data_IF_792501433052
#
_entry.id   IF_792501433052
#
_cell.length_a   1.000
_cell.length_b   1.000
_cell.length_c   1.000
_cell.angle_alpha   90.00
_cell.angle_beta   90.00
_cell.angle_gamma   90.00
#
_symmetry.space_group_name_H-M   'P 1'
#
loop_
_entity.id
_entity.type
_entity.pdbx_description
1 polymer ?
#
# COMPACT_ATOMS: atom_id res chain seq x y z
N UNK A 1 -20.73 -14.99 28.91
CA UNK A 1 -19.35 -14.38 29.32
C UNK A 1 -18.94 -14.12 27.42
N UNK A 2 -19.26 -13.06 27.03
CA UNK A 2 -18.89 -13.12 25.46
C UNK A 2 -17.24 -13.66 25.01
N UNK A 3 -17.29 -14.24 24.68
CA UNK A 3 -15.64 -14.15 24.17
C UNK A 3 -15.19 -13.32 23.13
N UNK A 4 -14.10 -12.49 23.49
CA UNK A 4 -13.75 -11.37 22.52
C UNK A 4 -13.06 -12.35 21.73
N UNK A 5 -13.56 -11.77 19.75
CA UNK A 5 -12.95 -12.49 18.83
C UNK A 5 -11.86 -12.34 18.79
N UNK A 6 -10.99 -13.23 18.10
CA UNK A 6 -9.43 -13.13 18.32
C UNK A 6 -9.43 -12.41 16.74
N UNK A 7 -8.83 -11.12 16.61
CA UNK A 7 -8.48 -10.58 15.38
C UNK A 7 -7.98 -11.51 14.31
N UNK A 8 -7.99 -10.96 12.67
CA UNK A 8 -6.77 -11.92 12.15
C UNK A 8 -5.51 -10.86 12.13
N UNK A 9 -4.14 -11.47 12.13
CA UNK A 9 -3.20 -10.92 11.63
C UNK A 9 -2.19 -11.82 10.53
N UNK A 10 -1.40 -10.76 10.01
CA UNK A 10 -0.80 -11.89 8.55
C UNK A 10 -0.96 -10.83 7.51
N UNK A 11 -1.22 -11.10 6.14
CA UNK A 11 -0.80 -10.10 4.68
C UNK A 11 -2.30 -10.10 3.93
N UNK A 12 -3.22 -9.41 3.85
CA UNK A 12 -4.25 -9.16 3.28
C UNK A 12 -4.12 -8.19 1.89
N UNK A 13 -4.05 -9.42 0.58
CA UNK A 13 -4.27 -8.89 -0.41
C UNK A 13 -5.72 -8.15 -0.97
N UNK A 14 -5.59 -6.76 -1.27
CA UNK A 14 -6.94 -6.29 -1.42
C UNK A 14 -6.87 -6.03 -3.29
N UNK A 15 -7.55 -6.43 -4.12
CA UNK A 15 -7.68 -6.03 -5.40
C UNK A 15 -9.31 -5.28 -5.42
N UNK A 16 -9.69 -3.96 -5.74
CA UNK A 16 -10.61 -3.00 -5.80
C UNK A 16 -10.82 -3.26 -7.28
N UNK A 17 -11.89 -3.41 -7.94
CA UNK A 17 -12.02 -3.58 -9.44
C UNK A 17 -12.40 -2.57 -9.48
N UNK A 18 -14.02 -2.02 -9.15
CA UNK A 18 -15.20 -0.99 -9.62
C UNK A 18 -15.98 -0.84 -8.80
N UNK A 19 -16.66 0.87 -8.51
CA UNK A 19 -17.76 0.99 -8.23
C UNK A 19 -18.68 1.04 -9.09
N UNK A 20 -19.81 0.40 -8.81
CA UNK A 20 -21.19 0.56 -9.69
C UNK A 20 -22.29 1.19 -9.06
N UNK A 21 -23.28 1.78 -9.60
CA UNK A 21 -24.65 2.74 -8.87
C UNK A 21 -24.06 3.55 -8.08
N UNK A 22 -22.69 4.19 -8.24
CA UNK A 22 -22.24 5.47 -7.35
C UNK A 22 -23.16 6.80 -7.93
N UNK A 23 -24.37 7.19 -7.26
CA UNK A 23 -24.87 8.21 -7.96
C UNK A 23 -24.33 9.42 -7.63
N UNK A 24 -24.46 10.64 -7.92
CA UNK A 24 -24.32 11.95 -7.48
C UNK A 24 -25.45 12.21 -6.95
N UNK A 25 -24.97 13.00 -5.66
CA UNK A 25 -25.83 13.48 -5.07
C UNK A 25 -26.08 15.57 -5.63
N UNK A 26 -26.39 15.60 -6.63
CA UNK A 26 -26.60 16.65 -7.26
C UNK A 26 -26.86 16.84 -8.55
N UNK A 27 -26.87 17.98 -9.62
CA UNK A 27 -26.64 18.58 -10.93
C UNK A 27 -25.43 17.82 -11.82
N UNK A 28 -24.31 17.64 -10.89
CA UNK A 28 -23.05 17.19 -11.67
C UNK A 28 -23.19 15.64 -12.14
N UNK A 29 -23.00 15.29 -13.85
CA UNK A 29 -22.82 14.18 -14.14
C UNK A 29 -22.24 13.80 -13.87
N UNK A 30 -20.97 14.28 -13.60
CA UNK A 30 -19.24 13.30 -13.22
C UNK A 30 -19.13 13.93 -11.81
N UNK A 31 -18.35 13.01 -11.14
CA UNK A 31 -17.73 12.70 -10.05
C UNK A 31 -16.31 12.75 -9.78
N UNK A 32 -15.48 13.12 -9.06
CA UNK A 32 -14.24 13.11 -8.56
C UNK A 32 -14.08 12.35 -7.32
N UNK A 33 -14.19 10.79 -7.56
CA UNK A 33 -14.27 9.60 -6.64
C UNK A 33 -12.93 8.83 -6.22
N UNK A 34 -12.40 8.65 -4.94
CA UNK A 34 -11.38 8.02 -4.18
C UNK A 34 -11.86 6.85 -2.90
N UNK A 35 -10.91 5.71 -3.05
CA UNK A 35 -11.89 4.90 -1.87
C UNK A 35 -9.89 5.21 -1.00
N UNK A 36 -10.90 4.94 -0.22
CA UNK A 36 -9.88 4.86 1.19
C UNK A 36 -9.85 3.59 1.94
N UNK A 37 -9.52 2.88 2.34
CA UNK A 37 -9.16 1.32 2.69
C UNK A 37 -8.66 1.47 4.53
N UNK A 38 -9.09 1.32 5.24
CA UNK A 38 -9.10 1.16 6.88
C UNK A 38 -9.49 0.29 7.26
N UNK A 39 -8.56 -0.42 7.63
CA UNK A 39 -8.52 -1.78 9.28
C UNK A 39 -8.78 -1.08 10.71
N UNK A 40 -9.89 -1.26 11.24
CA UNK A 40 -10.27 -1.39 12.43
C UNK A 40 -10.21 0.43 12.64
N UNK A 41 -10.55 1.10 12.10
CA UNK A 41 -10.75 2.51 11.83
C UNK A 41 -8.93 3.38 11.69
N UNK A 42 -8.33 2.57 10.86
CA UNK A 42 -6.51 2.92 11.21
C UNK A 42 -6.48 2.59 9.41
N UNK A 43 -6.60 3.84 8.36
CA UNK A 43 -5.88 4.00 7.48
C UNK A 43 -4.92 3.69 7.07
N UNK A 44 -5.18 2.45 5.89
CA UNK A 44 -3.68 1.46 5.45
C UNK A 44 -3.30 1.53 3.55
N UNK A 45 -4.75 1.87 3.26
CA UNK A 45 -3.92 2.77 1.81
C UNK A 45 -5.31 3.37 0.75
N UNK A 46 -4.94 3.86 -0.06
CA UNK A 46 -6.01 5.00 -0.56
C UNK A 46 -5.83 4.68 -2.63
N UNK A 47 -6.89 5.12 -3.18
CA UNK A 47 -6.80 4.55 -4.65
C UNK A 47 -6.78 6.56 -5.14
N UNK A 48 -6.36 5.96 -6.17
CA UNK A 48 -6.01 7.32 -7.27
C UNK A 48 -7.56 8.07 -7.50
N UNK A 49 -7.51 9.25 -7.42
CA UNK A 49 -8.89 9.58 -7.95
C UNK A 49 -9.47 9.34 -9.16
N UNK A 50 -10.81 9.28 -9.54
CA UNK A 50 -11.33 8.63 -10.87
C UNK A 50 -12.84 9.34 -10.75
N UNK A 51 -12.89 10.08 -12.59
CA UNK A 51 -13.98 10.66 -12.40
C UNK A 51 -14.69 10.15 -13.55
N UNK A 52 -15.88 10.04 -12.76
CA UNK A 52 -17.14 8.75 -13.40
C UNK A 52 -18.70 9.39 -12.85
N UNK A 53 -19.41 8.57 -13.70
CA UNK A 53 -20.79 9.22 -13.62
C UNK A 53 -21.45 8.33 -12.25
N UNK A 54 -21.54 7.41 -12.64
CA UNK A 54 -22.43 5.85 -11.73
C UNK A 54 -21.17 4.81 -11.47
N UNK A 55 -20.37 4.94 -12.42
CA UNK A 55 -19.24 3.75 -12.59
C UNK A 55 -17.53 4.11 -12.63
N UNK A 56 -17.30 3.70 -11.67
CA UNK A 56 -15.79 3.71 -11.12
C UNK A 56 -14.92 2.61 -11.25
N UNK A 57 -14.25 2.61 -12.39
CA UNK A 57 -13.39 1.41 -12.34
C UNK A 57 -11.76 1.50 -11.67
N UNK A 58 -11.46 1.55 -10.92
CA UNK A 58 -9.92 1.84 -10.15
C UNK A 58 -9.36 0.92 -10.66
N UNK A 59 -9.66 0.03 -10.62
CA UNK A 59 -8.67 -1.30 -10.94
C UNK A 59 -7.45 -1.28 -10.39
N UNK A 60 -7.60 -1.29 -8.90
CA UNK A 60 -6.40 -1.02 -8.00
C UNK A 60 -6.09 -2.18 -6.70
N UNK A 61 -4.75 -2.71 -6.83
CA UNK A 61 -4.65 -3.16 -5.87
C UNK A 61 -3.67 -3.15 -4.59
N UNK A 62 -3.33 -3.58 -3.67
CA UNK A 62 -2.61 -3.07 -2.30
C UNK A 62 -2.55 -4.36 -1.67
N UNK A 63 -1.16 -4.42 -1.01
CA UNK A 63 -1.20 -5.48 0.16
C UNK A 63 -1.07 -4.92 1.43
N UNK A 64 -2.13 -5.15 2.89
CA UNK A 64 -2.82 -4.96 3.96
C UNK A 64 -2.09 -5.56 5.21
N UNK A 65 -0.38 -4.80 5.81
CA UNK A 65 -0.55 -5.70 6.70
C UNK A 65 -1.65 -5.42 8.06
N UNK A 66 -1.78 -6.72 8.43
CA UNK A 66 -3.47 -7.30 9.33
C UNK A 66 -1.90 -7.48 10.61
N UNK A 67 -2.73 -6.57 11.68
CA UNK A 67 -2.40 -6.86 12.90
C UNK A 67 -3.27 -7.19 14.17
N UNK A 68 -3.98 -8.20 14.50
CA UNK A 68 -5.17 -8.69 15.02
C UNK A 68 -6.83 -8.25 14.66
N UNK A 69 -6.72 -7.49 13.47
CA UNK A 69 -7.78 -6.81 12.70
C UNK A 69 -8.96 -7.42 12.55
N UNK A 70 -10.10 -6.60 12.78
CA UNK A 70 -11.14 -7.46 12.53
C UNK A 70 -12.11 -6.81 11.31
N UNK A 71 -12.11 -5.76 11.17
CA UNK A 71 -12.77 -5.12 10.52
C UNK A 71 -12.33 -4.19 9.25
N UNK A 72 -12.14 -4.61 7.92
CA UNK A 72 -11.62 -3.73 6.31
C UNK A 72 -13.16 -2.80 6.08
N UNK A 73 -12.51 -1.40 6.53
CA UNK A 73 -13.58 -0.38 5.61
C UNK A 73 -13.44 0.11 4.32
N UNK A 74 -14.40 0.55 3.30
CA UNK A 74 -13.62 1.06 2.12
C UNK A 74 -14.87 2.34 2.26
N UNK A 75 -14.34 3.46 2.19
CA UNK A 75 -14.66 4.74 2.50
C UNK A 75 -14.44 5.13 1.16
N UNK A 76 -15.10 6.23 0.70
CA UNK A 76 -15.37 6.72 -0.75
C UNK A 76 -15.87 7.91 -1.14
N UNK A 77 -14.70 8.83 -0.99
CA UNK A 77 -14.42 10.30 -1.21
C UNK A 77 -15.57 11.17 -2.67
N UNK A 78 -15.24 12.37 -2.42
CA UNK A 78 -15.58 12.84 -3.53
C UNK A 78 -14.19 13.90 -2.98
N UNK A 79 -13.36 13.73 -4.51
CA UNK A 79 -12.70 14.80 -4.24
C UNK A 79 -12.94 16.80 -4.49
N UNK A 80 -12.26 17.28 -4.21
CA UNK A 80 -12.40 18.98 -4.30
C UNK A 80 -11.06 19.06 -4.25
N UNK A 81 -10.21 20.57 -4.94
CA UNK A 81 -8.94 20.92 -5.28
C UNK A 81 -9.21 21.90 -4.11
N UNK A 82 -10.40 22.44 -3.72
CA UNK A 82 -10.97 23.60 -2.69
C UNK A 82 -11.07 23.30 -1.36
N UNK A 83 -11.72 22.34 -1.51
CA UNK A 83 -12.60 22.14 -0.36
C UNK A 83 -11.92 20.86 0.50
N UNK A 84 -13.00 20.57 1.55
CA UNK A 84 -12.56 19.22 2.32
C UNK A 84 -13.28 18.24 1.46
N UNK A 85 -12.73 17.13 1.21
CA UNK A 85 -13.13 16.15 0.59
C UNK A 85 -14.47 15.24 1.47
N UNK A 86 -15.33 15.11 0.53
CA UNK A 86 -17.11 14.62 1.60
C UNK A 86 -16.73 13.15 1.27
N UNK A 87 -17.17 12.58 2.52
CA UNK A 87 -17.66 11.00 2.70
C UNK A 87 -18.94 10.86 1.68
N UNK A 88 -19.18 10.27 1.20
CA UNK A 88 -19.91 10.25 -0.12
C UNK A 88 -20.55 8.24 0.45
N UNK A 89 -19.82 7.30 0.73
CA UNK A 89 -20.26 6.06 0.63
C UNK A 89 -19.20 5.33 1.61
N UNK A 90 -19.65 4.10 1.93
CA UNK A 90 -19.23 3.18 3.13
C UNK A 90 -19.58 1.69 2.95
N UNK A 91 -19.01 0.91 3.02
CA UNK A 91 -18.76 -0.52 2.66
C UNK A 91 -17.85 -0.78 3.84
N UNK A 92 -18.24 -1.90 4.15
CA UNK A 92 -17.55 -2.25 5.76
C UNK A 92 -17.54 -4.50 5.20
N UNK A 93 -16.49 -4.50 5.31
CA UNK A 93 -16.45 -6.16 5.79
C UNK A 93 -16.01 -6.57 6.78
N UNK A 94 -16.19 -7.51 7.32
CA UNK A 94 -15.97 -8.27 8.59
C UNK A 94 -15.22 -9.44 8.47
N UNK A 95 -13.79 -9.01 8.70
CA UNK A 95 -12.38 -10.39 8.20
C UNK A 95 -12.50 -10.86 8.96
N UNK A 96 -12.87 -11.62 10.20
CA UNK A 96 -12.88 -12.74 11.47
C UNK A 96 -13.91 -13.65 10.44
N UNK A 97 -15.14 -13.39 10.01
CA UNK A 97 -15.94 -14.23 9.33
C UNK A 97 -15.74 -14.64 8.07
N UNK A 98 -15.24 -13.89 7.33
CA UNK A 98 -15.11 -14.04 5.81
C UNK A 98 -13.92 -14.96 5.61
N UNK A 99 -12.75 -14.97 6.35
CA UNK A 99 -11.75 -15.53 6.28
C UNK A 99 -11.67 -17.08 7.09
N UNK A 100 -12.48 -16.76 7.53
CA UNK A 100 -13.12 -18.35 8.32
C UNK A 100 -13.36 -19.18 6.93
N UNK A 101 -14.36 -18.96 6.13
CA UNK A 101 -14.75 -19.65 5.13
C UNK A 101 -13.69 -19.75 4.18
N UNK A 102 -12.61 -18.94 3.35
CA UNK A 102 -11.97 -19.02 2.85
C UNK A 102 -10.96 -17.98 2.60
N UNK A 103 -9.37 -18.63 2.69
CA UNK A 103 -8.26 -17.20 1.90
C UNK A 103 -8.83 -16.26 1.01
N UNK A 104 -9.49 -16.85 0.12
CA UNK A 104 -9.60 -16.21 -1.36
C UNK A 104 -11.64 -15.69 -1.37
N UNK A 105 -11.45 -14.88 -1.73
CA UNK A 105 -13.14 -14.13 -2.08
C UNK A 105 -12.74 -13.17 -3.54
N UNK A 106 -14.11 -13.09 -3.77
CA UNK A 106 -14.37 -12.55 -4.81
C UNK A 106 -16.06 -11.80 -4.58
N UNK A 107 -15.86 -10.85 -4.27
CA UNK A 107 -16.94 -10.07 -3.40
C UNK A 107 -17.94 -9.07 -4.45
N UNK A 108 -19.51 -9.41 -4.56
CA UNK A 108 -20.19 -7.92 -4.54
C UNK A 108 -20.53 -7.01 -3.58
N UNK A 109 -19.69 -6.48 -3.04
CA UNK A 109 -20.36 -5.51 -1.62
C UNK A 109 -21.29 -4.55 -1.68
N UNK A 110 -22.21 -5.21 -1.09
CA UNK A 110 -23.25 -3.42 -1.07
C UNK A 110 -22.53 -2.24 0.07
N UNK A 111 -22.91 -1.07 -0.23
CA UNK A 111 -22.28 -0.12 0.64
C UNK A 111 -23.50 1.02 0.70
N UNK A 112 -23.03 2.02 1.49
CA UNK A 112 -24.27 2.82 2.26
C UNK A 112 -23.97 4.13 1.47
N UNK A 113 -24.94 4.75 0.70
CA UNK A 113 -26.34 4.35 1.36
C UNK A 113 -26.68 3.79 -0.22
N UNK A 114 -26.00 3.87 -1.23
CA UNK A 114 -26.71 2.64 -2.21
C UNK A 114 -25.33 2.36 -3.21
N UNK A 115 -24.52 1.01 -3.56
CA UNK A 115 -23.98 0.96 -4.38
C UNK A 115 -23.56 -0.29 -4.31
N UNK A 116 -22.72 -0.64 -5.52
CA UNK A 116 -21.54 -2.00 -5.21
C UNK A 116 -20.36 -1.83 -5.47
N UNK A 117 -19.67 -2.19 -5.01
CA UNK A 117 -18.07 -2.43 -4.81
C UNK A 117 -17.92 -3.69 -5.32
N UNK A 118 -17.31 -3.97 -6.53
CA UNK A 118 -16.55 -4.84 -6.81
C UNK A 118 -15.25 -5.57 -6.40
N UNK A 119 -14.92 -6.41 -5.88
CA UNK A 119 -13.28 -6.74 -4.73
C UNK A 119 -12.70 -7.95 -4.89
N UNK A 120 -11.86 -8.03 -4.87
CA UNK A 120 -10.90 -9.87 -4.83
C UNK A 120 -10.10 -9.55 -3.58
N UNK A 121 -10.16 -10.50 -2.73
CA UNK A 121 -9.78 -10.75 -1.17
C UNK A 121 -8.82 -12.27 -1.19
N UNK A 122 -7.50 -11.66 -0.86
CA UNK A 122 -6.50 -12.96 -0.71
C UNK A 122 -5.78 -12.50 0.58
N UNK A 123 -6.10 -13.32 1.47
CA UNK A 123 -5.20 -13.70 3.10
C UNK A 123 -4.31 -14.90 2.56
N UNK A 124 -2.84 -14.16 3.26
CA UNK A 124 -2.16 -14.81 3.51
C UNK A 124 -1.47 -14.80 4.71
N UNK A 125 -1.54 -16.02 5.63
CA UNK A 125 -1.41 -16.18 6.83
C UNK A 125 0.17 -15.94 7.46
N UNK A 126 1.00 -14.98 8.29
CA UNK A 126 1.72 -14.25 9.03
C UNK A 126 2.73 -15.52 8.83
N UNK A 127 2.77 -16.55 8.55
CA UNK A 127 4.22 -17.97 8.46
C UNK A 127 4.26 -17.91 7.71
N UNK A 128 3.33 -17.74 6.41
CA UNK A 128 3.72 -17.48 5.05
C UNK A 128 4.10 -16.37 4.99
N UNK A 129 3.70 -15.18 5.18
CA UNK A 129 3.94 -13.84 4.73
C UNK A 129 5.27 -13.34 5.33
N UNK A 130 5.73 -14.17 6.33
CA UNK A 130 7.18 -13.60 6.55
C UNK A 130 7.91 -14.74 5.84
N UNK A 131 7.79 -15.29 5.31
CA UNK A 131 9.24 -16.67 4.91
C UNK A 131 9.58 -15.88 3.79
N UNK A 132 10.67 -15.46 4.05
CA UNK A 132 11.76 -15.14 3.17
C UNK A 132 11.40 -16.27 1.72
N UNK A 133 11.31 -15.53 0.50
CA UNK A 133 11.38 -16.84 -0.93
C UNK A 133 12.76 -16.27 -1.00
N UNK A 134 13.67 -17.08 -1.35
CA UNK A 134 15.19 -16.42 -1.81
C UNK A 134 15.29 -16.52 -3.35
N UNK A 135 15.84 -15.28 -3.74
CA UNK A 135 15.64 -15.21 -5.22
C UNK A 135 16.83 -16.61 -5.64
N UNK A 136 15.70 -16.94 -6.68
CA UNK A 136 16.32 -17.89 -7.59
C UNK A 136 17.13 -17.42 -8.86
N UNK A 137 17.55 -16.19 -8.54
CA UNK A 137 18.47 -15.21 -9.59
C UNK A 137 19.61 -14.59 -9.15
N UNK A 138 20.59 -15.30 -9.71
CA UNK A 138 22.31 -15.03 -9.70
C UNK A 138 22.40 -13.78 -9.59
N UNK A 139 21.63 -12.76 -10.27
CA UNK A 139 22.01 -10.62 -10.11
C UNK A 139 20.98 -10.23 -9.48
N UNK A 140 19.75 -11.08 -9.04
CA UNK A 140 18.75 -10.29 -8.04
C UNK A 140 19.03 -9.68 -7.07
N UNK A 141 18.33 -7.68 -7.27
CA UNK A 141 18.54 -7.17 -6.02
C UNK A 141 17.44 -7.23 -4.71
N UNK A 142 16.94 -8.13 -4.77
CA UNK A 142 15.44 -8.38 -3.54
C UNK A 142 15.36 -10.06 -3.16
N UNK A 143 15.33 -9.92 -2.12
CA UNK A 143 14.97 -11.70 -1.85
C UNK A 143 16.94 -11.84 -1.54
N UNK A 144 17.65 -11.67 -1.74
CA UNK A 144 19.15 -11.56 -1.33
C UNK A 144 19.81 -10.43 0.17
N UNK A 145 20.47 -11.17 0.60
CA UNK A 145 20.97 -10.29 1.46
C UNK A 145 21.96 -8.75 0.80
N UNK A 146 21.25 -7.84 1.83
CA UNK A 146 21.68 -6.55 1.27
C UNK A 146 23.40 -6.21 1.61
N UNK A 147 23.96 -6.92 2.29
CA UNK A 147 25.66 -6.78 2.76
C UNK A 147 26.17 -7.41 0.83
N UNK A 148 25.66 -8.66 0.36
CA UNK A 148 25.66 -9.49 -0.67
C UNK A 148 25.46 -8.09 -1.98
N UNK A 149 24.24 -7.46 -1.76
CA UNK A 149 24.18 -6.56 -3.22
C UNK A 149 24.79 -5.04 -2.93
N UNK A 150 25.11 -4.33 -1.70
CA UNK A 150 26.35 -3.88 -1.66
C UNK A 150 27.88 -3.91 -1.97
N UNK A 151 28.02 -5.29 -2.03
CA UNK A 151 29.46 -5.46 -1.98
C UNK A 151 29.11 -5.80 -3.91
N UNK A 152 28.52 -5.82 -4.63
CA UNK A 152 28.60 -5.94 -6.13
C UNK A 152 28.44 -4.96 -6.47
N UNK A 153 27.59 -3.74 -5.77
CA UNK A 153 28.07 -2.45 -6.62
C UNK A 153 29.11 -2.35 -6.54
N UNK A 154 29.70 -1.89 -7.50
CA UNK A 154 30.82 -1.18 -7.73
C UNK A 154 31.16 0.13 -7.63
N UNK A 155 31.35 0.16 -5.87
CA UNK A 155 31.49 1.60 -5.24
C UNK A 155 32.08 1.59 -3.81
N UNK A 156 32.09 0.60 -3.46
CA UNK A 156 32.30 0.48 -2.06
C UNK A 156 31.93 0.80 -1.21
N UNK A 157 30.70 1.68 -1.07
CA UNK A 157 29.55 2.23 -0.25
C UNK A 157 28.98 0.99 0.91
N UNK A 158 28.53 1.62 1.86
CA UNK A 158 27.83 0.27 2.60
C UNK A 158 26.72 0.49 2.78
N UNK A 159 25.54 1.27 1.51
CA UNK A 159 24.37 1.53 1.35
C UNK A 159 24.06 0.87 -0.08
N UNK A 160 23.24 -0.24 -0.45
CA UNK A 160 22.90 -0.48 -1.71
C UNK A 160 21.78 1.22 -2.69
N UNK A 161 22.62 1.19 -3.98
CA UNK A 161 22.17 2.02 -4.70
C UNK A 161 20.46 2.51 -4.47
N UNK A 162 19.96 1.52 -4.51
CA UNK A 162 18.08 1.15 -4.42
C UNK A 162 17.45 2.12 -3.52
N UNK A 163 18.20 1.55 -2.14
CA UNK A 163 17.95 2.44 -1.25
C UNK A 163 18.48 3.62 -0.96
N UNK A 164 19.63 4.50 -1.06
CA UNK A 164 19.91 5.74 -1.51
C UNK A 164 18.88 6.64 -1.92
N UNK A 165 18.61 5.84 -3.40
CA UNK A 165 18.05 6.43 -4.19
C UNK A 165 16.47 6.65 -3.74
N UNK A 166 15.82 5.85 -3.00
CA UNK A 166 14.82 5.79 -2.71
C UNK A 166 14.32 6.64 -1.18
N UNK A 167 15.88 6.71 -0.43
CA UNK A 167 15.78 7.45 0.30
C UNK A 167 15.67 9.06 0.43
N UNK A 168 16.31 8.94 -0.85
CA UNK A 168 17.12 10.92 -1.58
C UNK A 168 15.32 11.19 -1.79
N UNK A 169 14.64 10.42 -2.89
CA UNK A 169 13.33 10.68 -3.45
C UNK A 169 12.21 10.91 -2.38
N UNK A 170 12.57 9.90 -1.04
CA UNK A 170 11.36 10.87 0.26
C UNK A 170 11.94 11.73 1.03
N UNK A 171 12.89 11.95 1.02
CA UNK A 171 13.34 13.34 1.70
C UNK A 171 13.43 14.50 1.05
N UNK A 172 13.28 14.28 -0.80
CA UNK A 172 13.09 15.34 -1.60
C UNK A 172 11.46 15.82 -1.52
N UNK A 173 10.67 15.07 -1.33
CA UNK A 173 8.93 15.54 -1.51
C UNK A 173 7.88 14.77 -0.80
N UNK A 174 8.69 13.72 0.11
CA UNK A 174 7.99 12.81 1.07
C UNK A 174 7.85 13.25 2.66
N UNK A 175 8.65 14.12 3.39
CA UNK A 175 8.51 14.34 4.10
C UNK A 175 7.34 15.62 4.76
N UNK A 176 6.40 16.34 3.85
CA UNK A 176 5.19 16.70 3.90
C UNK A 176 4.00 15.69 3.55
N UNK A 177 4.10 14.48 3.19
CA UNK A 177 3.08 13.31 2.94
C UNK A 177 2.57 12.86 4.46
N UNK A 178 1.85 13.24 4.76
CA UNK A 178 0.44 12.79 5.63
C UNK A 178 0.57 11.05 5.50
N UNK A 179 0.80 10.33 6.93
CA UNK A 179 0.75 9.02 6.33
C UNK A 179 1.85 8.04 6.11
N UNK A 180 2.98 9.02 5.43
CA UNK A 180 4.28 8.12 4.93
C UNK A 180 4.73 6.67 6.02
N UNK A 181 4.99 5.99 5.10
CA UNK A 181 5.28 4.84 6.02
C UNK A 181 4.46 3.96 6.45
N UNK A 182 2.82 4.49 6.51
CA UNK A 182 1.80 3.86 7.15
C UNK A 182 0.75 3.11 5.66
N UNK A 183 0.99 4.13 5.12
CA UNK A 183 -0.14 3.86 3.89
C UNK A 183 0.84 2.94 2.67
N UNK A 184 0.07 1.91 2.59
CA UNK A 184 0.66 1.29 1.22
C UNK A 184 -0.12 1.86 0.01
N UNK A 185 1.03 1.91 -1.24
CA UNK A 185 0.77 2.23 -2.33
C UNK A 185 0.47 0.99 -3.04
N UNK A 186 0.11 1.41 -4.21
CA UNK A 186 -0.96 0.39 -5.34
C UNK A 186 0.11 -0.75 -5.30
N UNK A 187 0.14 -1.65 -4.76
CA UNK A 187 0.61 -3.31 -5.32
C UNK A 187 1.23 -3.44 -6.89
N UNK A 188 0.69 -3.33 -7.70
CA UNK A 188 1.16 -3.27 -9.11
C UNK A 188 1.88 -1.79 -9.21
N UNK A 189 1.89 -1.08 -9.46
CA UNK A 189 2.84 -0.24 -8.84
C UNK A 189 4.59 -0.37 -8.21
N UNK A 190 4.16 -0.74 -6.82
CA UNK A 190 5.42 -1.20 -6.51
C UNK A 190 6.16 -2.26 -7.10
N UNK A 191 5.19 -3.45 -7.71
CA UNK A 191 5.83 -4.39 -8.45
C UNK A 191 6.59 -4.10 -9.96
N UNK A 192 6.01 -2.91 -10.32
CA UNK A 192 6.31 -2.22 -11.75
C UNK A 192 7.27 -1.79 -11.44
N UNK A 193 7.69 -1.41 -10.57
CA UNK A 193 8.97 -0.56 -10.11
C UNK A 193 10.28 -1.45 -9.25
N UNK A 194 9.66 -2.31 -8.56
CA UNK A 194 10.83 -3.69 -8.11
C UNK A 194 11.46 -4.38 -9.63
N UNK A 195 10.25 -4.52 -10.69
CA UNK A 195 10.75 -5.29 -11.66
C UNK A 195 11.79 -4.30 -12.66
N UNK A 196 11.69 -2.53 -12.68
CA UNK A 196 12.49 -1.38 -13.23
C UNK A 196 14.19 -1.76 -12.27
N UNK A 197 13.65 -1.64 -11.25
CA UNK A 197 14.67 -1.58 -10.28
C UNK A 197 16.00 -2.75 -10.53
N UNK A 198 14.87 -4.08 -11.09
CA UNK A 198 15.89 -5.22 -10.70
C UNK A 198 16.57 -5.21 -12.56
N UNK A 199 15.76 -4.87 -13.21
CA UNK A 199 16.73 -4.46 -14.71
C UNK A 199 17.76 -3.22 -15.09
N UNK A 200 17.69 -2.64 -14.51
CA UNK A 200 18.63 -1.70 -14.35
C UNK A 200 18.43 -0.49 -12.71
N UNK A 201 18.92 -0.38 -12.22
CA UNK A 201 18.71 0.24 -10.54
C UNK A 201 19.03 1.63 -10.78
N UNK A 202 19.85 2.07 -11.92
CA UNK A 202 20.97 3.06 -12.47
C UNK A 202 19.62 4.31 -13.30
N UNK A 203 18.56 3.77 -14.02
CA UNK A 203 17.75 3.94 -15.00
C UNK A 203 16.36 4.47 -14.66
N UNK A 204 16.16 3.83 -13.14
CA UNK A 204 14.61 4.01 -13.06
C UNK A 204 14.74 5.76 -12.65
N UNK A 205 13.46 5.89 -13.21
CA UNK A 205 13.35 7.28 -12.90
C UNK A 205 12.10 7.00 -11.51
N UNK A 206 12.90 7.81 -10.29
CA UNK A 206 11.56 7.73 -9.29
C UNK A 206 10.59 9.46 -9.23
N UNK A 207 11.05 10.08 -10.15
CA UNK A 207 10.43 11.45 -10.31
C UNK A 207 8.69 11.15 -9.77
N UNK A 208 7.91 12.41 -9.71
CA UNK A 208 6.92 12.73 -9.70
C UNK A 208 5.93 12.50 -10.76
N UNK A 209 6.37 12.84 -11.57
CA UNK A 209 6.00 12.19 -13.36
C UNK A 209 5.63 10.54 -13.35
N UNK A 210 6.73 10.16 -12.94
CA UNK A 210 6.84 8.45 -13.09
C UNK A 210 6.32 7.79 -12.33
N UNK A 211 6.70 8.16 -10.97
CA UNK A 211 6.06 7.56 -9.68
C UNK A 211 5.69 8.83 -8.67
N UNK A 212 3.84 8.82 -9.00
CA UNK A 212 3.23 10.39 -8.26
C UNK A 212 3.38 9.70 -6.69
N UNK A 213 2.77 8.56 -6.61
CA UNK A 213 2.31 7.72 -4.56
C UNK A 213 4.12 7.85 -4.43
N UNK A 214 4.06 8.61 -3.81
CA UNK A 214 5.11 8.12 -2.80
C UNK A 214 5.46 7.09 -1.88
N UNK A 215 4.67 6.47 -1.64
CA UNK A 215 3.45 5.25 -0.92
C UNK A 215 4.34 3.85 -1.34
N UNK A 216 4.64 4.58 -2.77
CA UNK A 216 4.97 3.29 -3.42
C UNK A 216 6.37 3.00 -3.63
N UNK A 217 7.38 4.30 -3.41
CA UNK A 217 8.61 4.30 -3.15
C UNK A 217 8.95 3.40 -2.12
N UNK A 218 8.44 4.02 -0.47
CA UNK A 218 8.63 3.63 0.63
C UNK A 218 8.21 2.27 0.96
N UNK A 219 6.96 1.72 0.31
CA UNK A 219 7.17 0.59 0.18
C UNK A 219 8.24 -0.29 -0.15
N UNK A 220 9.39 0.10 -1.16
CA UNK A 220 10.06 -0.95 -2.02
C UNK A 220 11.13 -0.91 -0.88
N UNK A 221 11.12 0.17 -0.29
CA UNK A 221 12.55 -0.15 0.78
C UNK A 221 11.64 -1.09 2.01
N UNK A 222 10.77 -1.05 2.53
CA UNK A 222 10.50 -1.56 3.99
C UNK A 222 10.22 -3.14 2.91
N UNK A 223 10.46 -3.64 1.35
CA UNK A 223 10.43 -4.82 0.75
C UNK A 223 11.74 -5.40 0.73
N UNK A 224 13.04 -4.59 1.15
CA UNK A 224 14.33 -4.91 0.76
C UNK A 224 14.04 -5.24 2.21
N UNK A 225 13.57 -4.53 3.64
CA UNK A 225 14.26 -4.06 4.76
C UNK A 225 13.30 -5.83 5.50
N UNK A 226 13.62 -6.89 5.08
CA UNK A 226 13.16 -8.03 5.95
C UNK A 226 14.28 -8.14 7.29
N UNK A 227 15.24 -7.43 7.78
CA UNK A 227 15.65 -7.50 8.72
C UNK A 227 15.94 -6.87 9.20
N UNK A 228 15.36 -6.34 10.79
CA UNK A 228 14.98 -5.29 11.84
C UNK A 228 16.26 -5.00 11.83
N UNK A 229 17.83 -5.75 12.17
CA UNK A 229 18.82 -4.86 12.44
C UNK A 229 19.60 -4.56 11.73
N UNK A 230 19.03 -3.95 10.63
CA UNK A 230 19.48 -2.89 9.50
C UNK A 230 18.98 -1.45 9.73
N UNK A 231 18.15 -1.55 10.99
CA UNK A 231 17.43 -0.34 11.21
C UNK A 231 18.11 0.17 12.05
N UNK A 232 19.32 -0.45 12.74
CA UNK A 232 20.96 0.04 13.52
C UNK A 232 21.78 0.12 13.04
N UNK A 233 22.00 0.20 11.94
CA UNK A 233 23.48 0.28 11.12
C UNK A 233 23.58 1.32 10.14
N UNK A 234 22.70 1.99 9.65
CA UNK A 234 22.43 3.07 8.70
C UNK A 234 22.46 4.50 9.47
N UNK A 235 23.40 5.38 8.84
CA UNK A 235 23.07 7.29 8.98
C UNK A 235 21.63 7.61 8.74
N UNK A 236 20.66 6.51 8.37
CA UNK A 236 19.12 7.17 8.08
C UNK A 236 18.67 7.03 9.45
N UNK A 237 19.22 6.56 10.75
CA UNK A 237 18.85 6.86 11.88
C UNK A 237 18.26 8.40 11.74
N UNK A 238 19.39 8.96 11.90
CA UNK A 238 19.13 10.53 12.14
C UNK A 238 18.37 11.57 11.47
N UNK A 239 17.34 11.23 10.54
CA UNK A 239 16.51 11.60 9.87
C UNK A 239 15.15 10.74 10.43
N UNK A 240 15.37 9.52 10.22
CA UNK A 240 14.10 8.69 10.72
C UNK A 240 13.69 8.78 11.72
N UNK A 241 14.26 8.93 12.86
CA UNK A 241 13.75 9.75 14.25
C UNK A 241 13.24 10.27 14.48
N UNK A 242 13.76 11.94 13.59
CA UNK A 242 13.24 12.95 13.77
C UNK A 242 11.74 13.30 13.11
N UNK A 243 11.23 11.95 12.33
CA UNK A 243 10.22 11.95 11.37
C UNK A 243 9.25 11.46 12.51
N UNK A 244 9.71 10.36 13.06
CA UNK A 244 8.77 10.05 14.47
C UNK A 244 8.86 10.89 15.53
N UNK A 245 9.18 11.31 16.31
CA UNK A 245 9.38 12.16 17.29
C UNK A 245 8.28 13.46 16.94
N UNK A 246 7.70 13.24 15.53
CA UNK A 246 6.30 13.94 15.42
C UNK A 246 5.42 13.32 15.62
N UNK A 247 5.16 12.23 15.49
CA UNK A 247 4.39 11.63 16.15
C UNK A 247 3.77 11.62 17.27
#
# INVERSE_FOLDING_TARGET
MGGVSEGVSGMLWVHLLAGRGLKAAGRSEFRDLYCVLECDRVHKARTVVRTGDLNFDWDETFDLDLINNKELDFLIYSWDPQFRHKLCYKGSVHLVSLLKESPLHQLALKIEPRGTLYLKLRYTPPRQAFLRTPSVRKNSLFGVDLDTVSNRESGGGTVPLIIARCVAEVERRGLDIIGLYRLCGSATKKRLLRDAFERNPRLVDLSSDNVPDINVITGQYQALDSDPSILMKTSVKQNFFNILHYI
#
